data_IF_481639801094
#
_entry.id   IF_481639801094
#
_cell.length_a   1.000
_cell.length_b   1.000
_cell.length_c   1.000
_cell.angle_alpha   90.00
_cell.angle_beta   90.00
_cell.angle_gamma   90.00
#
_symmetry.space_group_name_H-M   'P 1'
#
loop_
_entity.id
_entity.type
_entity.pdbx_description
1 polymer ?
#
# COMPACT_ATOMS: atom_id res chain seq x y z
N UNK A 1 -5.95 10.54 32.48
CA UNK A 1 -6.79 9.35 33.26
C UNK A 1 -7.30 8.54 32.07
N UNK A 2 -7.37 7.47 32.70
CA UNK A 2 -8.28 5.96 32.25
C UNK A 2 -7.79 4.88 33.02
N UNK A 3 -8.35 3.93 33.41
CA UNK A 3 -8.20 3.23 34.67
C UNK A 3 -7.78 1.45 34.39
N UNK A 4 -7.16 0.99 34.95
CA UNK A 4 -7.45 -0.49 34.87
C UNK A 4 -8.14 -1.25 35.35
N UNK A 5 -8.92 -2.42 34.97
CA UNK A 5 -9.07 -3.86 35.91
C UNK A 5 -9.18 -5.25 34.79
N UNK A 6 -9.35 -6.70 35.59
CA UNK A 6 -8.98 -6.87 36.80
C UNK A 6 -9.09 -8.15 36.89
N UNK A 7 -8.37 -8.72 36.76
CA UNK A 7 -7.97 -10.73 36.74
C UNK A 7 -9.49 -11.40 37.80
N UNK A 8 -9.81 -12.35 37.63
CA UNK A 8 -10.62 -13.56 38.24
C UNK A 8 -9.91 -14.69 38.21
N UNK A 9 -9.81 -14.85 39.68
CA UNK A 9 -9.19 -16.14 40.03
C UNK A 9 -10.79 -17.25 40.16
N UNK A 10 -10.43 -18.65 39.92
CA UNK A 10 -11.44 -19.61 41.10
C UNK A 10 -10.53 -20.59 40.78
N UNK A 11 -10.62 -21.07 42.04
CA UNK A 11 -10.14 -22.49 42.18
C UNK A 11 -11.11 -23.81 43.01
N UNK A 12 -11.21 -24.36 42.95
CA UNK A 12 -12.11 -25.95 43.81
C UNK A 12 -11.70 -27.00 43.19
N UNK A 13 -10.86 -27.49 44.59
CA UNK A 13 -10.52 -29.21 44.88
C UNK A 13 -11.78 -30.11 44.57
N UNK A 14 -11.35 -30.80 43.92
CA UNK A 14 -11.26 -32.18 43.94
C UNK A 14 -13.20 -32.95 44.12
N UNK A 15 -13.66 -34.16 43.00
CA UNK A 15 -14.04 -35.15 42.81
C UNK A 15 -15.52 -35.08 42.57
N UNK A 16 -15.65 -35.66 41.29
CA UNK A 16 -17.26 -36.26 41.43
C UNK A 16 -17.32 -36.09 39.29
N UNK A 17 -16.63 -36.82 38.55
CA UNK A 17 -17.33 -36.77 37.23
C UNK A 17 -18.60 -37.02 37.07
N UNK A 18 -19.05 -36.62 35.52
CA UNK A 18 -19.99 -37.36 34.50
C UNK A 18 -19.80 -36.72 33.85
N UNK A 19 -19.83 -37.22 31.95
CA UNK A 19 -19.45 -37.13 31.10
C UNK A 19 -20.83 -36.78 29.63
N UNK A 20 -20.60 -35.90 29.04
CA UNK A 20 -21.31 -36.01 27.36
C UNK A 20 -21.80 -37.17 27.04
N UNK A 21 -22.75 -37.51 26.29
CA UNK A 21 -23.24 -38.34 25.19
C UNK A 21 -23.34 -37.79 24.26
N UNK A 22 -22.52 -37.98 23.40
CA UNK A 22 -22.62 -38.15 21.42
C UNK A 22 -23.09 -39.59 21.35
N UNK A 23 -23.53 -39.43 19.82
CA UNK A 23 -24.50 -40.62 19.47
C UNK A 23 -23.47 -42.25 19.19
N UNK A 24 -23.52 -42.96 20.24
CA UNK A 24 -23.52 -44.77 19.80
C UNK A 24 -24.09 -45.44 21.22
N UNK A 25 -24.96 -46.25 20.56
CA UNK A 25 -25.49 -47.48 21.85
C UNK A 25 -24.50 -47.46 22.91
N UNK A 26 -25.71 -47.40 23.86
CA UNK A 26 -26.04 -48.67 24.63
C UNK A 26 -26.93 -48.19 25.87
N UNK A 27 -28.20 -48.57 26.09
CA UNK A 27 -28.96 -47.88 27.49
C UNK A 27 -28.46 -48.49 28.86
N UNK A 28 -28.66 -47.55 29.54
CA UNK A 28 -29.80 -47.67 30.54
C UNK A 28 -30.20 -46.33 31.81
N UNK A 29 -31.80 -46.69 31.95
CA UNK A 29 -32.40 -45.52 33.01
C UNK A 29 -32.02 -44.49 33.96
N UNK A 30 -33.13 -43.08 33.41
CA UNK A 30 -33.41 -42.67 34.18
C UNK A 30 -32.92 -42.35 35.62
N UNK A 31 -32.79 -41.15 36.22
CA UNK A 31 -33.61 -40.55 37.52
C UNK A 31 -33.29 -39.33 37.52
N UNK A 32 -34.57 -38.67 36.66
CA UNK A 32 -34.69 -37.21 37.51
C UNK A 32 -35.14 -36.95 38.83
N UNK A 33 -34.77 -35.96 39.72
CA UNK A 33 -35.53 -35.63 40.57
C UNK A 33 -35.27 -34.44 40.66
N UNK A 34 -36.19 -33.34 41.09
CA UNK A 34 -37.02 -31.99 41.01
C UNK A 34 -35.84 -31.24 41.73
N UNK A 35 -35.53 -29.75 41.29
CA UNK A 35 -35.24 -28.95 42.25
C UNK A 35 -34.82 -27.52 41.10
N UNK A 36 -36.02 -26.47 41.42
CA UNK A 36 -36.04 -25.26 40.28
C UNK A 36 -34.66 -24.56 41.09
N UNK A 37 -34.30 -23.95 39.36
CA UNK A 37 -33.79 -23.39 38.98
C UNK A 37 -33.31 -22.49 37.51
N UNK A 38 -33.56 -21.98 36.77
CA UNK A 38 -33.25 -21.82 35.38
C UNK A 38 -31.61 -22.59 35.29
N UNK A 39 -31.87 -23.16 34.24
CA UNK A 39 -30.29 -23.55 33.67
C UNK A 39 -29.96 -22.78 32.14
N UNK A 40 -29.55 -21.59 32.77
CA UNK A 40 -29.10 -20.67 31.91
C UNK A 40 -28.00 -21.36 31.54
N UNK A 41 -27.71 -21.47 30.06
CA UNK A 41 -26.28 -21.80 29.43
C UNK A 41 -25.44 -21.28 29.88
N UNK A 42 -24.28 -21.27 30.68
CA UNK A 42 -23.27 -20.30 30.74
C UNK A 42 -22.43 -20.53 29.50
N UNK A 43 -22.23 -19.15 28.18
CA UNK A 43 -21.08 -19.63 27.39
C UNK A 43 -20.02 -20.04 27.39
N UNK A 44 -19.78 -21.41 26.99
CA UNK A 44 -18.10 -21.49 27.09
C UNK A 44 -17.65 -20.96 26.54
N UNK A 45 -16.19 -20.16 27.30
CA UNK A 45 -15.42 -19.66 26.73
C UNK A 45 -14.82 -20.25 25.59
N UNK A 46 -15.26 -20.33 24.20
CA UNK A 46 -14.55 -21.01 23.21
C UNK A 46 -15.58 -20.68 22.18
N UNK A 47 -15.82 -19.17 22.00
CA UNK A 47 -15.82 -18.77 20.75
C UNK A 47 -14.83 -18.14 20.66
N UNK A 48 -13.50 -18.65 20.24
CA UNK A 48 -12.54 -17.63 20.06
C UNK A 48 -12.24 -17.82 18.59
N UNK A 49 -13.16 -16.86 17.51
CA UNK A 49 -13.00 -16.16 16.42
C UNK A 49 -12.86 -17.47 15.51
N UNK A 50 -13.31 -18.30 14.74
CA UNK A 50 -13.63 -19.26 14.00
C UNK A 50 -13.33 -18.67 12.91
N UNK A 51 -12.28 -17.41 12.51
CA UNK A 51 -12.66 -16.83 11.24
C UNK A 51 -11.70 -17.83 10.43
N UNK A 52 -11.93 -18.53 9.02
CA UNK A 52 -11.20 -19.13 7.98
C UNK A 52 -9.92 -18.26 7.82
N UNK A 53 -8.78 -18.97 7.88
CA UNK A 53 -7.50 -18.53 7.81
C UNK A 53 -7.17 -17.25 6.68
N UNK A 54 -7.03 -16.48 6.93
CA UNK A 54 -6.71 -15.24 6.00
C UNK A 54 -5.48 -15.63 5.09
N UNK A 55 -5.65 -15.81 3.45
CA UNK A 55 -4.42 -16.06 3.22
C UNK A 55 -3.93 -14.91 2.62
N UNK A 56 -2.20 -14.31 2.85
CA UNK A 56 -1.66 -13.70 2.34
C UNK A 56 -1.32 -14.14 1.13
N UNK A 57 -1.73 -13.40 0.29
CA UNK A 57 -0.60 -13.46 -1.04
C UNK A 57 0.67 -12.88 -1.71
N UNK A 58 2.03 -13.80 -1.32
CA UNK A 58 3.47 -13.37 -1.86
C UNK A 58 4.07 -13.13 -2.89
N UNK A 59 4.24 -11.76 -3.52
CA UNK A 59 5.07 -12.75 -5.18
C UNK A 59 6.67 -12.93 -4.65
N UNK A 60 6.88 -14.22 -5.33
CA UNK A 60 7.94 -14.79 -5.66
C UNK A 60 8.35 -15.67 -6.77
N UNK A 61 9.45 -15.89 -7.09
CA UNK A 61 10.85 -15.38 -6.65
C UNK A 61 11.13 -13.66 -6.75
N UNK A 62 12.01 -12.66 -6.48
CA UNK A 62 12.74 -11.85 -6.14
C UNK A 62 12.17 -11.24 -7.29
N UNK A 63 12.14 -10.27 -8.02
CA UNK A 63 12.25 -9.90 -9.49
C UNK A 63 10.65 -10.29 -10.28
N UNK A 64 10.01 -11.26 -10.09
CA UNK A 64 8.30 -11.10 -10.23
C UNK A 64 7.68 -9.81 -9.84
N UNK A 65 7.91 -9.49 -8.73
CA UNK A 65 7.37 -8.19 -7.94
C UNK A 65 6.90 -7.10 -8.77
N UNK A 66 5.95 -6.18 -8.74
CA UNK A 66 5.40 -5.40 -9.68
C UNK A 66 5.20 -4.03 -8.34
N UNK A 67 4.81 -4.51 -7.19
CA UNK A 67 4.79 -3.30 -5.80
C UNK A 67 5.92 -2.81 -5.37
N UNK A 68 6.96 -2.55 -5.74
CA UNK A 68 8.25 -2.66 -5.89
C UNK A 68 9.09 -1.48 -7.08
N UNK A 69 10.02 -0.97 -7.05
CA UNK A 69 11.02 -0.36 -8.14
C UNK A 69 11.52 -1.33 -8.54
N UNK A 70 11.44 -1.37 -9.99
CA UNK A 70 12.04 -2.71 -10.98
C UNK A 70 13.73 -2.86 -10.93
N UNK A 71 14.41 -3.32 -10.40
CA UNK A 71 15.93 -3.30 -10.23
C UNK A 71 16.21 -4.35 -11.64
N UNK A 72 15.37 -4.94 -12.00
CA UNK A 72 16.00 -5.54 -12.87
C UNK A 72 15.71 -4.46 -14.48
N UNK A 73 14.85 -3.63 -14.60
CA UNK A 73 15.42 -2.08 -15.42
C UNK A 73 16.20 -1.67 -15.87
N UNK A 74 17.20 -1.91 -16.75
CA UNK A 74 18.63 -1.06 -16.48
C UNK A 74 18.54 0.47 -16.94
N UNK A 75 17.65 0.71 -17.80
CA UNK A 75 16.99 2.61 -17.87
C UNK A 75 16.81 3.16 -16.35
N UNK A 76 16.60 2.47 -15.75
CA UNK A 76 15.94 2.98 -14.18
C UNK A 76 17.47 2.78 -13.45
N UNK A 77 18.01 2.05 -13.51
CA UNK A 77 19.13 1.69 -12.13
C UNK A 77 20.25 2.76 -13.33
N UNK A 78 20.44 2.70 -14.28
CA UNK A 78 21.41 3.54 -14.53
C UNK A 78 21.00 5.40 -14.32
N UNK A 79 19.54 5.61 -14.94
CA UNK A 79 18.77 7.32 -14.28
C UNK A 79 18.99 7.20 -12.71
N UNK A 80 18.39 6.36 -11.97
CA UNK A 80 18.43 6.78 -10.69
C UNK A 80 20.41 6.76 -10.40
N UNK A 81 21.12 6.22 -10.48
CA UNK A 81 23.27 6.53 -10.43
C UNK A 81 23.27 7.54 -10.86
N UNK A 82 22.67 7.90 -11.99
CA UNK A 82 22.85 9.69 -12.67
C UNK A 82 22.46 10.85 -11.37
N UNK A 83 21.14 10.23 -10.67
CA UNK A 83 20.44 11.44 -10.26
C UNK A 83 21.35 11.55 -8.54
N UNK A 84 21.78 10.40 -8.35
CA UNK A 84 22.18 10.09 -7.22
C UNK A 84 23.59 10.63 -7.39
N UNK A 85 24.65 10.60 -8.42
CA UNK A 85 25.62 11.83 -8.60
C UNK A 85 25.28 13.02 -8.86
N UNK A 86 24.08 13.84 -8.76
CA UNK A 86 23.92 14.88 -9.06
C UNK A 86 23.64 15.59 -8.13
N UNK A 87 22.85 14.63 -7.13
CA UNK A 87 21.94 15.52 -5.76
C UNK A 87 22.98 15.48 -4.52
N UNK A 88 23.83 14.33 -4.63
CA UNK A 88 24.58 13.69 -3.22
C UNK A 88 25.64 14.54 -2.80
N UNK A 89 26.20 15.61 -3.57
CA UNK A 89 27.04 16.54 -3.45
C UNK A 89 26.00 17.86 -2.94
N UNK A 90 25.07 18.28 -3.28
CA UNK A 90 24.02 19.30 -2.99
C UNK A 90 23.48 19.01 -1.51
N UNK A 91 23.19 18.15 -1.25
CA UNK A 91 22.53 17.05 0.29
C UNK A 91 23.65 17.28 0.90
N UNK A 92 24.65 16.64 0.35
CA UNK A 92 26.51 16.34 1.34
C UNK A 92 26.78 17.34 1.93
N UNK A 93 26.69 18.63 1.50
CA UNK A 93 27.04 20.20 1.80
C UNK A 93 25.98 20.62 2.59
N UNK A 94 25.24 20.51 2.52
CA UNK A 94 23.74 20.71 3.45
C UNK A 94 24.15 20.02 4.72
N UNK A 95 24.19 18.51 4.73
CA UNK A 95 24.22 17.65 5.87
C UNK A 95 25.92 18.23 6.23
N UNK A 96 26.57 19.06 6.21
CA UNK A 96 27.96 19.15 6.47
C UNK A 96 27.69 19.44 7.89
N UNK A 97 27.00 20.36 8.39
CA UNK A 97 26.50 20.75 9.56
C UNK A 97 25.76 19.82 10.70
N UNK A 98 25.18 18.79 10.01
CA UNK A 98 24.98 17.28 10.28
C UNK A 98 25.81 16.73 11.01
N UNK A 99 26.81 16.30 9.90
CA UNK A 99 27.36 15.45 10.40
C UNK A 99 28.08 15.12 11.35
N UNK A 100 28.59 15.79 12.70
CA UNK A 100 28.36 15.75 13.98
C UNK A 100 27.56 15.22 14.66
N UNK A 101 26.07 15.36 14.58
CA UNK A 101 25.23 14.90 14.86
C UNK A 101 24.60 13.42 14.86
N UNK A 102 24.48 13.29 12.92
CA UNK A 102 24.79 12.07 12.65
C UNK A 102 25.77 11.13 12.95
N UNK A 103 27.04 11.44 13.01
CA UNK A 103 27.71 10.30 14.05
C UNK A 103 27.59 10.01 15.01
N UNK A 104 26.86 10.96 16.37
CA UNK A 104 26.34 10.46 17.59
C UNK A 104 24.93 9.17 17.09
N UNK A 105 24.45 10.11 16.40
CA UNK A 105 22.66 9.11 16.15
C UNK A 105 23.15 8.04 15.33
N UNK A 106 24.16 7.53 14.64
CA UNK A 106 24.24 6.61 13.45
C UNK A 106 25.80 6.17 13.79
N UNK A 107 26.37 4.99 13.98
CA UNK A 107 27.46 4.62 14.43
C UNK A 107 28.26 4.57 13.08
N UNK A 108 27.78 4.38 11.80
CA UNK A 108 28.23 4.20 10.53
C UNK A 108 28.07 5.03 9.94
N UNK A 109 29.15 6.07 9.46
CA UNK A 109 29.62 7.29 8.80
C UNK A 109 29.25 7.05 7.57
N UNK A 110 29.09 5.86 6.45
CA UNK A 110 28.94 5.60 5.64
C UNK A 110 27.53 6.06 5.12
N UNK A 111 26.10 5.40 5.66
CA UNK A 111 24.68 5.85 5.53
C UNK A 111 24.30 7.00 5.64
N UNK A 112 24.91 8.34 5.93
CA UNK A 112 24.48 9.54 5.66
C UNK A 112 23.00 10.12 6.10
N UNK A 113 22.04 10.62 5.42
CA UNK A 113 21.05 11.54 5.82
C UNK A 113 20.03 10.57 5.89
N UNK A 114 19.65 9.51 4.67
CA UNK A 114 18.57 8.48 4.94
C UNK A 114 18.77 7.81 5.91
N UNK A 115 19.73 7.22 6.28
CA UNK A 115 19.80 6.38 7.55
C UNK A 115 19.92 7.07 9.11
N UNK A 116 19.98 8.23 9.38
CA UNK A 116 19.86 8.81 10.67
C UNK A 116 18.73 9.68 10.59
N UNK A 117 17.54 9.67 9.00
CA UNK A 117 16.12 9.67 9.54
C UNK A 117 15.14 8.70 9.82
N UNK A 118 16.09 7.39 8.87
CA UNK A 118 15.11 6.48 9.12
C UNK A 118 15.86 5.78 10.95
N UNK A 119 16.56 6.15 11.50
CA UNK A 119 17.18 5.65 13.32
C UNK A 119 16.00 6.55 13.91
N UNK A 120 16.31 7.96 13.86
CA UNK A 120 15.56 9.29 14.63
C UNK A 120 13.53 8.92 14.12
N UNK A 121 13.34 8.45 12.66
CA UNK A 121 11.87 8.44 13.11
C UNK A 121 11.30 7.52 13.85
N UNK A 122 11.97 6.25 13.74
CA UNK A 122 11.84 5.01 15.12
C UNK A 122 12.29 5.76 15.83
N UNK A 123 13.00 6.08 16.25
CA UNK A 123 13.07 6.37 18.10
C UNK A 123 11.79 7.57 18.58
N UNK A 124 11.74 8.45 17.43
CA UNK A 124 10.98 9.68 17.59
C UNK A 124 9.02 9.02 18.18
N UNK A 125 8.85 7.87 16.62
CA UNK A 125 7.75 7.05 16.84
C UNK A 125 7.43 5.80 18.16
N UNK A 126 8.38 6.03 18.99
CA UNK A 126 8.55 4.97 19.96
C UNK A 126 8.83 5.89 21.29
N UNK A 127 8.39 7.22 21.31
CA UNK A 127 8.85 8.47 22.49
C UNK A 127 9.85 8.16 22.87
N UNK A 128 10.97 8.05 21.97
CA UNK A 128 12.41 7.93 22.15
C UNK A 128 13.43 9.01 21.19
N UNK A 129 14.37 9.93 22.08
CA UNK A 129 15.27 10.43 21.86
C UNK A 129 14.54 12.22 21.08
N UNK A 130 13.71 12.23 22.10
CA UNK A 130 12.24 13.74 21.95
C UNK A 130 12.97 15.01 21.60
N UNK A 131 13.98 15.03 22.98
CA UNK A 131 15.41 15.93 23.12
C UNK A 131 16.56 16.27 22.15
N UNK A 132 16.90 15.60 21.12
CA UNK A 132 17.77 14.96 20.14
C UNK A 132 18.27 16.01 19.34
N UNK A 133 16.56 16.58 18.99
CA UNK A 133 16.37 17.26 17.67
C UNK A 133 15.53 18.19 17.71
N UNK A 134 14.66 19.21 17.66
CA UNK A 134 14.02 20.39 17.39
C UNK A 134 12.81 19.42 16.43
N UNK A 135 11.42 20.11 16.25
CA UNK A 135 11.14 19.87 15.22
C UNK A 135 11.58 19.99 13.87
N UNK A 136 11.78 21.45 13.82
CA UNK A 136 12.52 21.93 12.34
C UNK A 136 13.34 21.24 11.80
N UNK A 137 14.55 20.27 12.68
CA UNK A 137 15.46 20.13 12.34
C UNK A 137 15.15 18.62 12.27
N UNK A 138 14.32 17.75 12.43
CA UNK A 138 13.80 16.98 12.03
C UNK A 138 13.24 16.75 10.45
N UNK A 139 12.51 17.98 10.08
CA UNK A 139 12.12 18.41 9.04
C UNK A 139 12.83 18.61 7.66
N UNK A 140 14.19 18.88 8.09
CA UNK A 140 15.13 19.47 7.29
C UNK A 140 15.84 17.79 7.03
N UNK A 141 15.99 17.20 7.98
CA UNK A 141 16.56 15.94 7.96
C UNK A 141 15.96 15.24 7.17
N UNK A 142 14.12 14.91 7.04
CA UNK A 142 13.29 14.48 6.33
C UNK A 142 13.22 14.75 5.30
N UNK A 143 13.53 16.26 4.75
CA UNK A 143 13.56 16.82 3.08
C UNK A 143 14.73 16.10 2.61
N UNK A 144 15.78 16.69 2.92
CA UNK A 144 17.16 16.33 2.80
C UNK A 144 17.13 14.51 2.51
N UNK A 145 16.51 13.92 3.14
CA UNK A 145 16.61 12.06 2.81
C UNK A 145 15.80 11.95 1.78
N UNK A 146 14.49 12.81 1.43
CA UNK A 146 13.52 12.79 0.52
C UNK A 146 13.81 13.06 -0.40
N UNK A 147 14.76 14.25 -1.22
CA UNK A 147 15.04 14.82 -2.04
C UNK A 147 16.50 13.46 -2.52
N UNK A 148 17.18 13.24 -1.29
CA UNK A 148 17.92 11.80 -1.73
C UNK A 148 17.63 10.75 -2.43
N UNK A 149 16.34 10.56 -1.42
CA UNK A 149 16.26 8.63 -2.05
C UNK A 149 14.85 8.60 -3.17
N UNK A 150 14.21 9.82 -3.29
CA UNK A 150 13.28 9.84 -4.15
C UNK A 150 12.81 10.89 -5.35
N UNK A 151 14.01 12.07 -5.29
CA UNK A 151 14.22 13.36 -5.78
C UNK A 151 13.97 12.73 -7.69
N UNK A 152 14.79 12.22 -8.10
CA UNK A 152 15.09 11.11 -9.45
C UNK A 152 13.50 10.83 -10.02
N UNK A 153 12.34 11.06 -9.11
CA UNK A 153 10.98 10.77 -10.04
C UNK A 153 10.33 12.40 -9.98
N UNK A 154 10.93 13.30 -9.64
CA UNK A 154 10.45 14.56 -9.96
C UNK A 154 11.24 14.99 -11.13
N UNK A 155 12.76 14.29 -10.82
CA UNK A 155 13.76 15.21 -12.28
C UNK A 155 13.58 14.21 -13.72
N UNK A 156 13.19 13.11 -13.64
CA UNK A 156 13.22 12.42 -14.92
C UNK A 156 11.76 12.25 -15.34
N UNK A 157 11.19 12.84 -16.38
CA UNK A 157 9.95 12.82 -16.99
C UNK A 157 9.92 10.97 -17.77
N UNK A 158 8.63 10.35 -17.18
CA UNK A 158 8.45 9.12 -17.74
C UNK A 158 8.80 8.09 -17.01
N UNK A 159 9.69 8.27 -15.83
CA UNK A 159 10.30 7.56 -14.80
C UNK A 159 9.40 6.69 -13.64
N UNK A 160 8.32 7.13 -13.81
CA UNK A 160 7.37 6.66 -13.12
C UNK A 160 7.01 4.87 -14.05
N UNK A 161 7.05 5.29 -15.35
CA UNK A 161 6.82 4.28 -16.38
C UNK A 161 7.73 2.69 -15.96
N UNK A 162 8.89 3.28 -15.75
CA UNK A 162 9.93 2.27 -15.51
C UNK A 162 10.18 2.04 -14.18
N UNK A 163 9.38 2.46 -13.02
CA UNK A 163 9.82 2.19 -11.80
C UNK A 163 8.38 0.99 -11.18
N UNK A 164 7.14 1.96 -11.07
CA UNK A 164 6.08 1.51 -10.39
C UNK A 164 4.75 1.18 -11.84
N UNK A 165 4.85 1.33 -13.14
CA UNK A 165 3.98 1.62 -14.09
C UNK A 165 3.61 -0.01 -14.28
N UNK A 166 3.83 -1.06 -14.12
CA UNK A 166 3.20 -2.42 -13.70
C UNK A 166 2.66 -2.58 -12.75
N UNK A 167 2.55 -1.93 -11.66
CA UNK A 167 1.51 -2.15 -10.63
C UNK A 167 0.31 -1.07 -10.51
N UNK A 168 1.04 0.21 -11.42
CA UNK A 168 -0.57 0.87 -11.78
C UNK A 168 -1.15 0.32 -12.95
N UNK A 169 -1.11 -0.40 -13.67
CA UNK A 169 -1.36 -1.20 -14.57
C UNK A 169 -2.29 -2.14 -14.20
N UNK A 170 -1.67 -3.12 -12.85
CA UNK A 170 -2.47 -4.05 -11.92
C UNK A 170 -3.62 -3.06 -11.59
N UNK A 171 -3.53 -2.20 -10.76
CA UNK A 171 -4.31 -1.64 -10.07
C UNK A 171 -5.55 -1.18 -10.66
N UNK A 172 -5.47 -0.60 -12.45
CA UNK A 172 -6.42 -0.78 -12.95
C UNK A 172 -7.16 -1.66 -13.68
N UNK A 173 -6.08 -2.35 -14.03
CA UNK A 173 -6.96 -4.20 -14.29
C UNK A 173 -7.94 -4.79 -12.98
N UNK A 174 -7.52 -4.10 -11.90
CA UNK A 174 -9.06 -4.93 -11.13
C UNK A 174 -10.48 -3.88 -11.03
N UNK A 175 -9.77 -2.70 -11.11
CA UNK A 175 -10.77 -1.73 -11.23
C UNK A 175 -11.67 -1.95 -12.86
N UNK A 176 -11.29 -1.87 -14.10
CA UNK A 176 -11.21 -2.69 -15.03
C UNK A 176 -12.46 -3.81 -14.69
N UNK A 177 -12.43 -5.03 -14.31
CA UNK A 177 -12.68 -5.92 -14.11
C UNK A 177 -13.99 -5.45 -13.14
N UNK A 178 -13.80 -4.98 -12.66
CA UNK A 178 -15.17 -4.50 -11.75
C UNK A 178 -16.55 -3.62 -12.53
N UNK A 179 -15.73 -2.69 -13.67
CA UNK A 179 -16.29 -1.30 -14.43
C UNK A 179 -17.14 -2.55 -15.46
N UNK A 180 -16.56 -3.51 -16.16
CA UNK A 180 -16.69 -4.04 -17.53
C UNK A 180 -17.53 -5.35 -17.06
N UNK A 181 -17.37 -6.40 -15.76
CA UNK A 181 -17.76 -7.07 -15.36
C UNK A 181 -16.83 -8.44 -15.99
N UNK A 182 -15.57 -8.00 -16.69
CA UNK A 182 -15.10 -9.00 -17.75
C UNK A 182 -13.73 -9.16 -16.99
N UNK A 183 -13.24 -9.85 -17.37
CA UNK A 183 -11.77 -10.49 -16.34
C UNK A 183 -10.94 -9.64 -18.06
N UNK A 184 -9.40 -8.99 -17.47
CA UNK A 184 -8.80 -8.31 -18.19
C UNK A 184 -7.67 -9.81 -18.46
N UNK A 185 -7.96 -9.22 -20.35
CA UNK A 185 -6.74 -9.98 -21.35
C UNK A 185 -6.24 -9.60 -22.27
N UNK A 186 -4.53 -9.57 -21.95
CA UNK A 186 -3.96 -10.40 -21.67
C UNK A 186 -4.19 -9.99 -19.48
N UNK A 187 -4.03 -10.86 -18.62
CA UNK A 187 -3.94 -10.52 -16.86
C UNK A 187 -2.69 -10.48 -17.11
N UNK A 188 -1.46 -9.06 -17.26
CA UNK A 188 -0.20 -9.63 -17.25
C UNK A 188 0.61 -9.44 -16.10
N UNK A 189 -0.30 -8.58 -15.27
CA UNK A 189 0.06 -8.11 -13.64
C UNK A 189 -0.96 -8.76 -12.74
N UNK A 190 -2.35 -8.85 -13.14
CA UNK A 190 -3.05 -9.57 -12.14
C UNK A 190 -3.06 -10.12 -11.31
N UNK A 191 -2.68 -10.07 -10.06
CA UNK A 191 -2.82 -11.45 -9.21
C UNK A 191 -4.21 -11.99 -8.52
N UNK A 192 -5.08 -10.36 -9.08
CA UNK A 192 -6.54 -10.79 -8.55
C UNK A 192 -7.27 -11.92 -9.42
N UNK A 193 -6.58 -11.70 -10.79
CA UNK A 193 -7.05 -12.92 -11.77
C UNK A 193 -6.53 -13.87 -11.62
N UNK A 194 -5.25 -14.07 -11.47
CA UNK A 194 -4.51 -15.50 -10.70
C UNK A 194 -5.40 -16.16 -9.35
N UNK A 195 -5.80 -15.21 -8.61
CA UNK A 195 -6.53 -15.20 -7.29
C UNK A 195 -7.40 -16.28 -7.58
N UNK A 196 -8.58 -15.13 -8.48
CA UNK A 196 -9.75 -16.02 -9.51
C UNK A 196 -9.56 -17.46 -10.11
N UNK A 197 -8.79 -17.86 -10.79
CA UNK A 197 -8.66 -18.61 -11.36
C UNK A 197 -8.28 -19.90 -10.60
N UNK A 198 -7.41 -19.72 -9.14
CA UNK A 198 -7.18 -20.84 -8.58
C UNK A 198 -8.15 -21.05 -7.33
N UNK A 199 -9.31 -20.22 -7.29
CA UNK A 199 -10.17 -20.16 -6.10
C UNK A 199 -11.54 -20.50 -6.85
N UNK A 200 -11.46 -20.32 -8.63
CA UNK A 200 -12.82 -20.53 -9.11
C UNK A 200 -13.97 -19.58 -8.26
N UNK A 201 -13.16 -18.54 -8.50
CA UNK A 201 -14.22 -17.56 -8.31
C UNK A 201 -14.39 -16.17 -9.26
N UNK A 202 -15.42 -16.29 -9.79
CA UNK A 202 -16.48 -15.30 -10.79
C UNK A 202 -16.47 -13.92 -10.56
N UNK A 203 -16.20 -13.08 -9.99
CA UNK A 203 -16.25 -12.38 -9.35
C UNK A 203 -15.24 -11.81 -8.44
N UNK A 204 -14.81 -10.21 -9.25
CA UNK A 204 -13.45 -9.58 -8.58
C UNK A 204 -13.59 -9.03 -7.26
N UNK A 205 -12.60 -9.37 -6.25
CA UNK A 205 -12.27 -9.30 -5.03
C UNK A 205 -13.51 -7.45 -4.53
N UNK A 206 -14.03 -7.06 -3.66
CA UNK A 206 -14.56 -6.30 -3.27
C UNK A 206 -13.90 -5.10 -2.83
N UNK A 207 -12.58 -6.00 -1.73
CA UNK A 207 -11.45 -4.92 -1.26
C UNK A 207 -10.14 -5.80 -1.43
N UNK A 208 -8.76 -5.11 -1.97
CA UNK A 208 -7.73 -5.77 -1.95
C UNK A 208 -6.58 -5.00 -1.36
N UNK A 209 -6.00 -5.33 -0.39
CA UNK A 209 -4.70 -5.02 0.83
C UNK A 209 -3.59 -5.09 -0.31
N UNK A 210 -2.85 -4.30 -0.35
CA UNK A 210 -1.33 -4.16 -0.93
C UNK A 210 -0.73 -3.84 0.01
N UNK A 211 0.44 -4.74 0.82
CA UNK A 211 1.50 -4.06 1.91
C UNK A 211 2.20 -3.79 1.05
N UNK A 212 2.92 -2.49 0.87
CA UNK A 212 4.03 -2.34 0.12
C UNK A 212 4.74 -1.09 1.24
N UNK A 213 5.69 -0.27 1.06
CA UNK A 213 6.78 0.15 1.87
C UNK A 213 6.39 1.66 0.98
N UNK A 214 7.51 2.44 1.69
CA UNK A 214 7.38 4.01 1.76
C UNK A 214 8.05 4.28 -0.23
N UNK A 215 8.90 2.79 -0.57
CA UNK A 215 9.13 2.81 -1.85
C UNK A 215 8.25 2.13 -2.66
N UNK A 216 7.31 1.84 -2.32
CA UNK A 216 5.94 1.69 -3.13
C UNK A 216 4.85 2.77 -3.35
N UNK A 217 4.69 3.54 -2.25
CA UNK A 217 3.41 4.77 -1.99
C UNK A 217 4.18 5.87 -2.89
N UNK A 218 5.31 6.13 -2.52
CA UNK A 218 5.77 7.21 -2.77
C UNK A 218 6.14 7.13 -4.24
N UNK A 219 6.73 6.04 -5.21
CA UNK A 219 6.65 6.09 -6.92
C UNK A 219 5.24 6.02 -7.48
N UNK A 220 4.26 5.44 -6.81
CA UNK A 220 2.82 5.25 -6.93
C UNK A 220 1.93 6.78 -6.42
N UNK A 221 2.36 7.50 -5.92
CA UNK A 221 1.69 8.65 -5.91
C UNK A 221 2.60 9.95 -7.19
N UNK A 222 3.75 9.55 -6.83
CA UNK A 222 4.48 10.37 -8.00
C UNK A 222 4.37 10.41 -9.53
N UNK A 223 3.98 9.26 -9.81
CA UNK A 223 3.50 8.41 -10.94
C UNK A 223 2.20 9.03 -11.41
N UNK A 224 1.12 9.18 -10.19
CA UNK A 224 -0.20 9.25 -10.50
C UNK A 224 -0.57 11.12 -10.16
N UNK A 225 0.67 11.61 -10.31
CA UNK A 225 1.12 13.46 -10.20
C UNK A 225 0.65 14.06 -9.11
N UNK A 226 0.46 13.02 -7.50
CA UNK A 226 -0.15 13.55 -6.55
C UNK A 226 0.74 13.38 -5.26
N UNK A 227 2.29 13.22 -5.14
CA UNK A 227 2.78 13.31 -4.34
C UNK A 227 3.51 14.94 -4.02
N UNK A 228 3.11 15.03 -2.33
CA UNK A 228 3.30 16.38 -2.39
C UNK A 228 4.75 16.47 -1.63
N UNK A 229 5.47 15.79 -2.11
CA UNK A 229 7.30 15.92 -2.02
C UNK A 229 7.83 15.23 -0.32
N UNK A 230 6.93 14.66 0.28
CA UNK A 230 7.11 14.64 1.34
C UNK A 230 7.33 12.97 1.55
N UNK A 231 8.22 12.68 2.71
CA UNK A 231 8.15 11.09 3.17
C UNK A 231 7.16 10.33 3.48
N UNK A 232 6.47 9.91 3.41
CA UNK A 232 5.10 9.24 4.23
C UNK A 232 5.75 8.25 5.43
N UNK A 233 4.75 9.15 6.81
CA UNK A 233 5.04 8.50 7.94
C UNK A 233 4.89 7.21 8.03
N UNK A 234 4.60 6.28 9.12
CA UNK A 234 4.54 5.17 9.59
C UNK A 234 3.35 4.96 9.45
N UNK A 235 2.25 3.55 9.03
CA UNK A 235 1.14 3.48 8.56
C UNK A 235 0.85 4.11 7.76
N UNK A 236 1.06 5.23 6.89
CA UNK A 236 0.56 6.03 5.72
C UNK A 236 -0.20 4.64 4.36
N UNK A 237 -1.06 5.25 4.03
CA UNK A 237 -1.71 4.13 2.67
C UNK A 237 -2.56 5.31 2.18
N UNK A 238 -2.15 4.74 0.43
CA UNK A 238 -2.94 4.88 -0.25
C UNK A 238 -4.36 4.31 -0.69
N UNK A 239 -5.57 5.36 -0.81
CA UNK A 239 -6.67 4.51 -0.44
C UNK A 239 -7.31 4.56 -2.20
N UNK A 240 -7.44 3.90 -3.41
CA UNK A 240 -7.91 4.15 -4.59
C UNK A 240 -9.86 3.51 -4.20
N UNK A 241 -10.62 4.60 -4.17
CA UNK A 241 -12.14 3.70 -4.08
C UNK A 241 -12.78 3.94 -5.62
N UNK A 242 -13.59 2.76 -6.32
CA UNK A 242 -14.34 2.70 -7.35
C UNK A 242 -15.79 3.07 -7.27
N UNK A 243 -16.54 4.00 -7.51
CA UNK A 243 -17.89 4.12 -7.36
C UNK A 243 -18.52 3.79 -8.51
N UNK A 244 -19.79 3.81 -8.04
CA UNK A 244 -20.98 3.57 -9.45
C UNK A 244 -22.05 4.51 -9.52
N UNK A 245 -22.37 5.07 -10.70
CA UNK A 245 -23.57 6.59 -10.54
C UNK A 245 -24.97 4.93 -10.39
N UNK A 246 -25.75 5.57 -9.06
CA UNK A 246 -27.28 5.00 -9.07
C UNK A 246 -28.49 4.87 -10.14
N UNK A 247 -27.68 5.86 -11.06
CA UNK A 247 -28.44 6.11 -12.47
C UNK A 247 -28.28 6.36 -13.47
N UNK A 248 -27.40 4.97 -13.70
CA UNK A 248 -26.51 5.17 -15.02
C UNK A 248 -27.98 4.95 -16.41
N UNK A 249 -27.23 6.15 -16.99
CA UNK A 249 -28.28 6.27 -18.20
C UNK A 249 -28.01 4.84 -19.22
N UNK A 250 -29.24 4.33 -19.39
CA UNK A 250 -29.49 3.08 -20.30
C UNK A 250 -28.66 2.71 -21.22
N UNK A 251 -28.12 3.55 -21.68
CA UNK A 251 -27.76 3.63 -23.29
C UNK A 251 -26.28 4.25 -22.96
N UNK A 252 -25.66 4.49 -22.14
CA UNK A 252 -23.76 4.37 -21.68
C UNK A 252 -23.30 3.36 -21.29
N UNK A 253 -22.08 3.32 -21.93
CA UNK A 253 -20.93 2.28 -22.15
C UNK A 253 -21.21 2.39 -20.12
N UNK A 254 -20.31 0.95 -19.71
CA UNK A 254 -20.40 1.12 -18.00
C UNK A 254 -19.45 1.73 -17.83
N UNK A 255 -18.17 2.13 -17.97
CA UNK A 255 -17.10 3.25 -17.89
C UNK A 255 -17.81 4.55 -17.65
N UNK A 256 -18.57 5.46 -18.18
CA UNK A 256 -19.38 6.25 -18.42
C UNK A 256 -19.93 6.68 -17.20
N UNK A 257 -20.36 5.24 -16.17
CA UNK A 257 -21.36 5.82 -14.98
C UNK A 257 -20.34 5.39 -13.83
N UNK A 258 -18.99 4.68 -14.01
CA UNK A 258 -17.91 4.65 -12.94
C UNK A 258 -17.08 6.15 -12.75
N UNK A 259 -16.97 6.10 -11.43
CA UNK A 259 -16.13 7.34 -11.02
C UNK A 259 -14.43 6.69 -9.80
N UNK A 260 -14.03 6.96 -9.60
CA UNK A 260 -12.36 7.10 -9.15
C UNK A 260 -12.01 7.81 -8.03
N UNK A 261 -11.91 7.75 -7.29
CA UNK A 261 -11.29 8.77 -5.91
C UNK A 261 -9.88 7.99 -5.38
N UNK A 262 -8.90 8.85 -5.26
CA UNK A 262 -7.89 8.93 -4.88
C UNK A 262 -7.61 9.49 -3.55
N UNK A 263 -7.11 8.59 -1.63
CA UNK A 263 -6.75 9.40 -1.02
C UNK A 263 -5.49 9.04 0.32
N UNK A 264 -5.06 10.38 0.41
CA UNK A 264 -3.98 9.70 1.12
C UNK A 264 -3.78 10.18 2.54
N UNK A 265 -3.48 8.87 3.43
CA UNK A 265 -3.92 9.35 5.17
C UNK A 265 -5.44 9.33 5.03
N UNK A 266 -6.79 9.10 4.60
CA UNK A 266 -7.73 9.96 5.17
C UNK A 266 -8.06 11.05 3.90
N UNK A 267 -7.23 12.15 3.13
CA UNK A 267 -7.60 12.84 3.00
C UNK A 267 -7.25 12.68 1.51
N UNK A 268 -8.82 13.73 0.80
CA UNK A 268 -8.76 13.16 -1.01
C UNK A 268 -7.81 14.02 -1.29
N UNK A 269 -7.17 13.36 -2.60
CA UNK A 269 -6.32 13.95 -3.38
C UNK A 269 -7.14 14.54 -4.67
N UNK A 270 -6.20 16.18 -5.14
CA UNK A 270 -6.44 16.16 -6.22
C UNK A 270 -5.77 16.22 -7.27
N UNK A 271 -6.21 14.89 -8.25
CA UNK A 271 -5.64 14.05 -9.33
C UNK A 271 -5.26 15.10 -10.22
N UNK A 272 -4.16 15.29 -10.99
CA UNK A 272 -4.49 16.18 -12.15
C UNK A 272 -5.16 16.02 -13.34
N UNK A 273 -5.10 14.58 -13.67
CA UNK A 273 -6.58 14.41 -15.28
C UNK A 273 -7.60 14.74 -14.57
N UNK A 274 -7.72 14.63 -13.55
CA UNK A 274 -9.36 14.82 -13.19
C UNK A 274 -10.10 16.52 -12.99
N UNK A 275 -8.80 17.16 -13.11
CA UNK A 275 -9.15 19.10 -12.80
C UNK A 275 -9.89 19.65 -13.63
N UNK A 276 -9.69 18.99 -15.30
CA UNK A 276 -10.41 19.82 -16.35
C UNK A 276 -11.91 19.54 -16.35
N UNK A 277 -12.98 20.41 -16.94
CA UNK A 277 -14.01 20.09 -16.81
C UNK A 277 -14.57 19.01 -17.69
N UNK A 278 -15.46 18.40 -16.78
CA UNK A 278 -15.85 17.06 -17.51
C UNK A 278 -15.12 16.03 -17.03
N UNK A 279 -13.80 16.25 -16.47
CA UNK A 279 -13.02 15.14 -15.92
C UNK A 279 -13.30 14.53 -14.68
N UNK A 280 -14.38 15.22 -13.90
CA UNK A 280 -14.82 14.75 -12.10
C UNK A 280 -16.41 14.92 -12.42
N UNK A 281 -16.82 14.44 -11.35
CA UNK A 281 -18.24 14.53 -10.78
C UNK A 281 -18.37 15.68 -10.51
N UNK A 282 -19.99 16.11 -11.22
CA UNK A 282 -19.95 17.64 -11.11
C UNK A 282 -20.04 18.05 -9.70
N UNK A 283 -19.03 19.17 -9.36
CA UNK A 283 -18.96 19.85 -7.94
C UNK A 283 -18.18 19.33 -7.07
N UNK A 284 -17.54 17.66 -7.30
CA UNK A 284 -16.62 17.17 -6.76
C UNK A 284 -15.09 16.88 -7.42
N UNK A 285 -14.37 18.27 -7.43
CA UNK A 285 -13.04 17.49 -8.30
C UNK A 285 -11.86 16.62 -7.71
N UNK A 286 -12.43 15.92 -6.48
CA UNK A 286 -11.79 15.23 -5.98
C UNK A 286 -12.16 13.37 -6.62
N UNK A 287 -13.48 13.31 -7.21
CA UNK A 287 -14.05 11.94 -7.52
C UNK A 287 -14.09 11.82 -9.66
N UNK A 288 -12.85 11.17 -9.84
CA UNK A 288 -12.08 11.48 -11.71
C UNK A 288 -13.45 10.58 -11.78
N UNK A 289 -14.28 10.61 -12.98
CA UNK A 289 -14.73 10.18 -14.10
C UNK A 289 -14.01 8.79 -14.21
N UNK A 290 -14.41 7.75 -14.59
CA UNK A 290 -13.92 6.00 -15.06
C UNK A 290 -12.42 6.66 -16.36
N UNK A 291 -12.98 7.46 -17.07
CA UNK A 291 -12.45 7.72 -18.38
C UNK A 291 -10.70 8.85 -18.26
N UNK A 292 -11.24 9.84 -17.52
CA UNK A 292 -9.95 10.11 -16.64
C UNK A 292 -8.89 10.02 -16.27
N UNK A 293 -9.04 8.88 -15.23
CA UNK A 293 -8.04 7.86 -14.34
C UNK A 293 -7.63 6.98 -15.77
N UNK A 294 -8.49 6.42 -16.52
CA UNK A 294 -7.77 5.34 -17.22
C UNK A 294 -6.87 6.20 -18.10
N UNK A 295 -7.32 7.37 -18.85
CA UNK A 295 -6.35 7.87 -19.17
C UNK A 295 -5.23 8.73 -18.62
N UNK A 296 -4.63 8.52 -17.32
CA UNK A 296 -3.88 9.04 -16.70
C UNK A 296 -2.58 7.68 -16.14
N UNK A 297 -3.45 6.44 -16.24
CA UNK A 297 -3.22 5.16 -16.30
C UNK A 297 -2.96 4.51 -17.46
N UNK A 298 -3.00 4.91 -18.49
CA UNK A 298 -2.75 4.65 -19.79
C UNK A 298 -1.25 5.37 -20.67
N UNK A 299 -1.08 6.09 -19.75
CA UNK A 299 -0.29 7.56 -19.64
C UNK A 299 1.30 6.72 -18.84
N UNK A 300 1.22 6.21 -17.38
CA UNK A 300 1.99 5.87 -16.73
C UNK A 300 1.96 4.37 -16.53
N UNK A 301 1.18 3.92 -16.69
CA UNK A 301 1.29 2.17 -16.87
C UNK A 301 2.07 1.25 -17.61
N UNK A 302 2.19 -0.17 -17.84
CA UNK A 302 3.21 -0.25 -18.40
C UNK A 302 2.88 -1.50 -18.65
N UNK A 303 2.67 -2.48 -19.91
CA UNK A 303 2.60 -3.73 -20.03
C UNK A 303 3.51 -4.58 -20.39
N UNK A 304 3.99 -6.10 -19.54
CA UNK A 304 5.13 -6.82 -19.94
C UNK A 304 6.14 -6.11 -21.29
N UNK A 305 5.80 -6.15 -21.98
CA UNK A 305 6.55 -5.79 -23.84
C UNK A 305 6.87 -4.28 -23.59
N UNK A 306 6.03 -3.32 -23.42
CA UNK A 306 6.41 -1.74 -23.08
C UNK A 306 7.72 -1.79 -21.86
N UNK A 307 7.31 -2.62 -20.60
CA UNK A 307 8.52 -2.30 -19.54
C UNK A 307 9.98 -3.16 -20.19
N UNK A 308 9.73 -4.09 -21.54
CA UNK A 308 11.11 -4.66 -21.56
C UNK A 308 11.91 -3.78 -22.56
N UNK A 309 11.44 -3.03 -23.89
CA UNK A 309 11.41 -2.32 -24.32
C UNK A 309 11.66 -0.70 -23.82
N UNK A 310 11.29 -0.52 -22.64
CA UNK A 310 11.47 0.64 -22.20
C UNK A 310 13.01 0.52 -21.63
N UNK A 311 12.91 -0.81 -20.66
CA UNK A 311 14.01 -1.19 -19.82
C UNK A 311 15.87 -1.25 -20.23
N UNK A 312 15.47 -0.90 -22.00
CA UNK A 312 17.20 -1.30 -22.48
C UNK A 312 17.76 0.18 -22.00
N UNK A 313 19.25 -0.04 -21.91
CA UNK A 313 19.77 1.33 -21.79
C UNK A 313 19.67 2.53 -22.88
N UNK A 314 19.60 3.72 -22.53
CA UNK A 314 19.61 4.97 -23.09
C UNK A 314 20.82 5.18 -24.46
N UNK A 315 20.45 5.46 -25.51
CA UNK A 315 21.94 5.71 -26.30
C UNK A 315 22.95 6.62 -25.97
N UNK A 316 24.22 6.91 -26.15
CA UNK A 316 24.84 7.48 -25.39
C UNK A 316 24.61 9.53 -26.52
N UNK A 317 23.94 9.35 -27.36
CA UNK A 317 23.70 10.86 -27.79
C UNK A 317 22.64 11.42 -26.93
N UNK A 318 21.77 10.73 -26.64
CA UNK A 318 20.61 10.89 -25.81
C UNK A 318 20.58 11.91 -24.49
N UNK A 319 22.25 11.39 -23.93
CA UNK A 319 22.52 11.89 -22.37
C UNK A 319 22.99 13.22 -22.69
N UNK A 320 23.34 13.90 -23.93
CA UNK A 320 24.11 15.32 -24.04
C UNK A 320 22.84 16.48 -24.67
N UNK A 321 21.77 15.93 -24.46
CA UNK A 321 20.59 17.00 -25.15
C UNK A 321 19.59 17.43 -24.58
N UNK A 322 19.39 16.41 -23.27
CA UNK A 322 18.51 16.84 -22.27
C UNK A 322 19.02 17.33 -21.01
N UNK A 323 19.90 17.88 -21.18
CA UNK A 323 20.70 18.57 -19.72
C UNK A 323 20.29 17.93 -18.79
N UNK A 324 20.67 16.88 -18.70
CA UNK A 324 20.70 15.84 -17.82
C UNK A 324 21.81 15.22 -16.92
#
# INVERSE_FOLDING_TARGET
MWIPSSSYQASCRTRGTCTCARPTLRARSSRCTRSSKGCTRRPTVAVLFQHPPMHIFTRTPVGSDNIYRDFGCERYRRLAKQFNALIKHEVGEEMKSWSAKLQDLASDPKHGAVLAFDILGAALAHGRATDVVTPAEYETLRDASTRLWFGHMVKYPGIGQLLIGRFVTELHELMAHHVTGTAPDPAEFSMHVQHMRASGTAKPPRFALYSGHDTTLVPLMAALGVWDHTWPPFASHLTLELFQSKSPASTQRAEDSHFVRLRHNGTNLRVPACQEPGAHYPGDPSLCTYAAFKALVDEVGTTRDQRDRLCVPLPVASTLETGF
#
